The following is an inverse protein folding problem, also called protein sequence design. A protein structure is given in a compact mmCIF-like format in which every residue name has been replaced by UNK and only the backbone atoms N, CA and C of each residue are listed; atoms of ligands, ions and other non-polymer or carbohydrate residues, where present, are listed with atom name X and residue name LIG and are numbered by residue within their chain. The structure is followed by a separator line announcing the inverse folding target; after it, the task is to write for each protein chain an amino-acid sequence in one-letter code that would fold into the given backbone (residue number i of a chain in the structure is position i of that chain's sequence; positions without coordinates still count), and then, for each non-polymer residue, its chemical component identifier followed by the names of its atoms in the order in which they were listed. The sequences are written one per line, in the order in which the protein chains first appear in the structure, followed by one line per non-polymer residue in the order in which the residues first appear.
data_IF_985125097018
#
_entry.id   IF_985125097018
#
_cell.length_a   1.000
_cell.length_b   1.000
_cell.length_c   1.000
_cell.angle_alpha   90.00
_cell.angle_beta   90.00
_cell.angle_gamma   90.00
#
_symmetry.space_group_name_H-M   'P 1'
#
loop_
_entity.id
_entity.type
_entity.pdbx_description
1 polymer ?
#
# COMPACT_ATOMS: atom_id res chain seq x y z
N UNK A 1 5.57 5.94 14.16
CA UNK A 1 5.62 6.77 12.55
C UNK A 1 4.20 7.34 12.68
N UNK A 2 4.89 8.38 11.55
CA UNK A 2 3.62 9.40 11.58
C UNK A 2 3.05 8.97 10.26
N UNK A 3 1.48 9.77 10.18
CA UNK A 3 0.91 9.40 8.92
C UNK A 3 1.68 9.94 7.82
N UNK A 4 2.16 11.01 7.82
CA UNK A 4 3.01 11.64 6.57
C UNK A 4 4.40 10.21 5.94
N UNK A 5 4.91 9.40 6.72
CA UNK A 5 5.81 8.26 6.88
C UNK A 5 5.02 7.13 5.98
N UNK A 6 3.82 6.81 6.55
CA UNK A 6 3.11 6.06 6.37
C UNK A 6 2.72 6.41 4.70
N UNK A 7 1.93 7.28 4.26
CA UNK A 7 1.67 7.71 3.15
C UNK A 7 2.94 7.88 2.42
N UNK A 8 4.17 8.27 2.55
CA UNK A 8 5.30 7.80 1.77
C UNK A 8 5.90 6.08 1.59
N UNK A 9 5.20 5.37 2.77
CA UNK A 9 6.06 4.50 2.65
C UNK A 9 4.96 3.22 1.37
N UNK A 10 3.41 3.48 1.32
CA UNK A 10 2.27 3.48 0.74
C UNK A 10 2.87 3.62 -1.09
N UNK A 11 3.15 5.06 -0.99
CA UNK A 11 3.84 5.63 -2.52
C UNK A 11 4.71 4.93 -2.81
N UNK A 12 5.76 4.34 -2.36
CA UNK A 12 6.53 3.94 -2.89
C UNK A 12 6.71 2.28 -3.07
N UNK A 13 5.44 1.84 -2.29
CA UNK A 13 5.31 0.27 -2.24
C UNK A 13 4.57 0.24 -3.57
N UNK A 14 3.57 1.29 -3.63
CA UNK A 14 2.82 1.36 -5.24
C UNK A 14 3.67 1.58 -6.18
N UNK A 15 4.97 2.28 -6.09
CA UNK A 15 5.20 2.09 -7.55
C UNK A 15 6.17 1.23 -7.89
N UNK A 16 6.77 0.23 -6.78
CA UNK A 16 7.42 -0.78 -7.03
C UNK A 16 6.59 -2.00 -7.65
N UNK A 17 4.96 -2.11 -6.90
CA UNK A 17 3.74 -3.15 -7.36
C UNK A 17 3.78 -2.69 -9.36
N UNK A 18 3.88 -1.13 -9.21
CA UNK A 18 3.24 -0.98 -10.79
C UNK A 18 4.58 -1.77 -11.77
N UNK A 19 5.68 -1.17 -11.25
CA UNK A 19 6.86 -1.40 -11.60
C UNK A 19 7.33 -3.51 -12.08
N UNK A 20 7.07 -4.00 -10.82
CA UNK A 20 7.11 -5.48 -10.63
C UNK A 20 5.87 -5.91 -11.86
N UNK A 21 4.73 -5.13 -12.17
CA UNK A 21 3.82 -5.51 -13.33
C UNK A 21 4.26 -5.17 -14.47
N UNK A 22 4.75 -4.32 -14.84
CA UNK A 22 5.48 -3.66 -16.14
C UNK A 22 6.60 -5.22 -16.17
N UNK A 23 7.70 -5.15 -15.37
CA UNK A 23 8.44 -5.98 -15.61
C UNK A 23 8.51 -7.60 -16.06
N UNK A 24 7.50 -8.15 -15.26
CA UNK A 24 7.54 -9.45 -14.85
C UNK A 24 5.90 -10.30 -15.84
N UNK A 25 4.97 -9.12 -16.58
CA UNK A 25 4.27 -9.35 -17.26
C UNK A 25 4.38 -10.42 -18.49
N UNK A 26 4.03 -11.93 -18.48
CA UNK A 26 4.32 -12.71 -19.83
C UNK A 26 3.71 -12.53 -21.05
N UNK A 27 4.35 -13.17 -22.08
CA UNK A 27 3.60 -12.92 -23.33
C UNK A 27 2.40 -13.11 -23.59
N UNK A 28 1.56 -13.70 -22.46
CA UNK A 28 0.47 -13.73 -22.62
C UNK A 28 -0.21 -12.71 -22.13
N UNK A 29 0.14 -11.60 -21.32
CA UNK A 29 -0.58 -10.69 -20.51
C UNK A 29 -0.23 -11.04 -18.73
N UNK A 30 -0.04 -12.03 -18.47
CA UNK A 30 -0.31 -12.77 -17.21
C UNK A 30 0.82 -12.95 -16.40
N UNK A 31 0.78 -12.64 -15.20
CA UNK A 31 1.90 -13.04 -14.17
C UNK A 31 1.79 -14.59 -13.78
N UNK A 32 3.43 -14.80 -13.69
CA UNK A 32 3.44 -16.62 -13.44
C UNK A 32 3.00 -16.57 -12.28
N UNK A 33 2.84 -17.90 -11.57
CA UNK A 33 2.49 -18.44 -10.52
C UNK A 33 3.22 -17.87 -9.39
N UNK A 34 4.12 -17.87 -9.13
CA UNK A 34 5.49 -17.33 -8.85
C UNK A 34 5.01 -15.58 -8.27
N UNK A 35 5.50 -15.84 -9.42
CA UNK A 35 5.33 -13.74 -9.62
C UNK A 35 3.85 -13.14 -9.29
N UNK A 36 2.31 -13.84 -9.53
CA UNK A 36 1.33 -13.53 -9.15
C UNK A 36 1.15 -13.65 -7.43
N UNK A 37 1.54 -14.80 -6.41
CA UNK A 37 1.89 -14.77 -5.28
C UNK A 37 2.99 -13.85 -4.95
N UNK A 38 3.68 -13.20 -5.18
CA UNK A 38 4.99 -12.05 -4.71
C UNK A 38 4.08 -10.83 -4.93
N UNK A 39 3.27 -10.40 -6.56
CA UNK A 39 2.57 -9.26 -6.09
C UNK A 39 1.13 -9.83 -5.26
N UNK A 40 0.48 -10.46 -4.80
CA UNK A 40 -0.40 -10.78 -4.15
C UNK A 40 -0.09 -10.31 -2.89
N UNK A 41 1.29 -10.64 -1.88
CA UNK A 41 2.04 -9.89 -1.09
C UNK A 41 2.45 -8.97 -0.84
N UNK A 42 2.34 -7.95 -2.21
CA UNK A 42 2.60 -7.20 -1.44
C UNK A 42 1.12 -6.31 -1.61
N UNK A 43 0.06 -6.80 -2.29
CA UNK A 43 -0.90 -6.10 -2.10
C UNK A 43 -1.70 -5.81 -0.35
N UNK A 44 -1.02 -7.46 -0.14
CA UNK A 44 -1.30 -7.51 1.54
C UNK A 44 -0.69 -6.28 2.11
N UNK A 45 0.56 -5.76 2.40
CA UNK A 45 0.70 -5.09 2.68
C UNK A 45 0.50 -3.52 2.41
N UNK A 46 -0.06 -3.52 1.49
CA UNK A 46 -0.56 -2.21 0.73
C UNK A 46 -2.28 -2.13 1.44
N UNK A 47 -2.56 -3.27 1.54
CA UNK A 47 -4.02 -2.82 2.81
C UNK A 47 -4.02 -2.60 4.15
N UNK A 48 -2.61 -3.40 4.43
CA UNK A 48 -2.25 -2.82 6.12
C UNK A 48 -1.88 -1.78 5.89
N UNK A 49 -0.66 -0.64 5.21
CA UNK A 49 -0.56 0.63 5.31
C UNK A 49 -1.70 1.14 5.05
N UNK A 50 -2.80 1.24 4.17
CA UNK A 50 -4.00 1.64 3.79
C UNK A 50 -5.14 1.83 4.89
N UNK A 51 -5.13 0.83 6.04
CA UNK A 51 -5.70 0.91 7.25
C UNK A 51 -5.08 1.79 8.18
N UNK A 52 -3.81 1.17 8.24
CA UNK A 52 -3.20 2.24 9.23
C UNK A 52 -3.33 3.53 9.25
N UNK A 53 -3.13 4.23 8.16
CA UNK A 53 -3.30 5.64 7.61
C UNK A 53 -4.85 6.14 7.65
N UNK A 54 -6.17 5.27 7.75
CA UNK A 54 -7.31 5.83 7.95
C UNK A 54 -7.04 5.60 8.98
N UNK A 55 -7.14 4.41 10.09
CA UNK A 55 -6.63 4.56 11.32
C UNK A 55 -6.31 6.13 12.24
N UNK A 56 -5.22 6.20 11.55
CA UNK A 56 -4.30 7.37 12.24
C UNK A 56 -4.79 8.51 11.82
N UNK A 57 -5.46 8.75 10.51
CA UNK A 57 -6.38 10.15 9.73
C UNK A 57 -7.74 10.07 11.00
N UNK A 58 -8.20 9.29 11.17
CA UNK A 58 -9.53 9.39 12.08
C UNK A 58 -8.74 9.41 13.45
N UNK A 59 -8.12 9.14 13.96
CA UNK A 59 -8.01 9.41 15.39
C UNK A 59 -7.35 10.68 15.69
N UNK A 60 -6.35 11.43 14.60
CA UNK A 60 -6.12 12.87 14.55
C UNK A 60 -7.87 13.78 14.31
N UNK A 61 -8.76 13.46 13.67
CA UNK A 61 -9.72 14.27 13.23
C UNK A 61 -10.28 13.99 14.86
N UNK A 62 -10.34 13.11 15.14
CA UNK A 62 -11.77 13.02 16.73
C UNK A 62 -10.37 13.73 17.71
N UNK A 63 -9.05 13.43 18.03
CA UNK A 63 -8.32 14.08 19.20
C UNK A 63 -8.57 15.99 18.41
N UNK A 64 -8.91 16.47 17.21
CA UNK A 64 -9.05 17.57 17.06
C UNK A 64 -10.47 18.43 17.54
N UNK A 65 -11.15 17.19 17.53
CA UNK A 65 -12.97 17.37 17.87
C UNK A 65 -12.89 17.47 19.08
N UNK A 66 -12.08 16.61 20.07
CA UNK A 66 -12.75 16.96 21.34
C UNK A 66 -11.54 17.76 21.79
N UNK A 67 -10.64 18.56 21.48
CA UNK A 67 -9.55 19.57 21.84
C UNK A 67 -10.22 21.30 21.50
N UNK A 68 -11.45 20.86 21.09
CA UNK A 68 -11.78 22.36 20.41
C UNK A 68 -13.07 23.17 21.97
#
# INVERSE_FOLDING_TARGET
MTVNELRTKRATLWNTMEGFLDTHRTDKGVLSAEDDATYNNMEKELDALTTEIKRMERRDAIEAELNK
#
